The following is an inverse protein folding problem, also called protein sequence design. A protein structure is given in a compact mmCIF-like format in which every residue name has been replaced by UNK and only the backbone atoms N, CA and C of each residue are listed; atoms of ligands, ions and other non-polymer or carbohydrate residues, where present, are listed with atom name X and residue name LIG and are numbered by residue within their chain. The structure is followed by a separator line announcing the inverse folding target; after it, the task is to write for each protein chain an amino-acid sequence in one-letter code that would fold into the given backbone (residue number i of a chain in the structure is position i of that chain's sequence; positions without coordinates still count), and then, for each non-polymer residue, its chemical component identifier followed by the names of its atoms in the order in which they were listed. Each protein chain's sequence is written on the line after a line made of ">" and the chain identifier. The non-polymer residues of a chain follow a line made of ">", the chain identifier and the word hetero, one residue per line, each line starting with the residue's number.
data_IF_418478667903
#
_entry.id   IF_418478667903
#
_cell.length_a   1.000
_cell.length_b   1.000
_cell.length_c   1.000
_cell.angle_alpha   90.00
_cell.angle_beta   90.00
_cell.angle_gamma   90.00
#
_symmetry.space_group_name_H-M   'P 1'
#
loop_
_entity.id
_entity.type
_entity.pdbx_description
1 polymer ?
#
# COMPACT_ATOMS: atom_id res chain seq x y z
N UNK A 1 14.89 -20.60 -4.69
CA UNK A 1 14.80 -19.17 -4.29
C UNK A 1 14.45 -19.02 -2.53
N UNK A 2 14.73 -18.55 -1.67
CA UNK A 2 14.45 -18.60 -0.17
C UNK A 2 13.84 -17.01 -0.12
N UNK A 3 12.71 -17.19 0.74
CA UNK A 3 12.06 -15.84 1.12
C UNK A 3 11.62 -15.90 2.38
N UNK A 4 12.04 -14.62 3.21
CA UNK A 4 11.36 -14.65 4.89
C UNK A 4 10.33 -13.72 4.43
N UNK A 5 8.92 -14.40 5.33
CA UNK A 5 8.08 -13.77 5.60
C UNK A 5 7.91 -13.26 7.14
N UNK A 6 8.71 -11.82 6.99
CA UNK A 6 8.41 -11.77 8.79
C UNK A 6 6.97 -11.24 9.14
N UNK A 7 6.20 -11.77 10.46
CA UNK A 7 5.10 -11.44 10.61
C UNK A 7 3.92 -11.76 9.61
N UNK A 8 4.28 -13.39 9.62
CA UNK A 8 3.40 -13.95 8.49
C UNK A 8 2.23 -14.55 9.04
N UNK A 9 1.59 -14.66 10.40
CA UNK A 9 0.71 -14.72 10.89
C UNK A 9 -0.82 -13.76 10.47
N UNK A 10 0.49 -12.43 10.61
CA UNK A 10 -0.78 -10.52 10.47
C UNK A 10 -1.60 -10.69 9.25
N UNK A 11 -2.48 -10.31 8.83
CA UNK A 11 -3.25 -10.39 7.86
C UNK A 11 -2.81 -10.12 6.36
N UNK A 12 -1.70 -8.59 6.63
CA UNK A 12 -0.74 -8.93 5.06
C UNK A 12 0.22 -9.57 4.60
N UNK A 13 0.96 -10.72 6.30
CA UNK A 13 1.97 -11.28 6.08
C UNK A 13 1.26 -13.06 5.00
N UNK A 14 0.09 -12.85 5.59
CA UNK A 14 -0.84 -14.07 5.17
C UNK A 14 -0.69 -13.60 3.48
N UNK A 15 -1.88 -12.42 3.47
CA UNK A 15 -2.01 -12.20 1.71
C UNK A 15 -0.86 -11.96 1.04
N UNK A 16 0.24 -11.85 1.51
CA UNK A 16 1.95 -11.94 0.79
C UNK A 16 1.98 -13.44 0.95
N UNK A 17 2.14 -13.99 1.57
CA UNK A 17 1.83 -15.96 0.96
C UNK A 17 0.77 -15.84 0.03
N UNK A 18 -0.13 -16.13 0.11
CA UNK A 18 -1.22 -16.10 -0.91
C UNK A 18 -1.37 -15.40 -2.43
N UNK A 19 -0.41 -13.77 -2.14
CA UNK A 19 0.03 -13.45 -3.61
C UNK A 19 1.03 -14.48 -4.38
N UNK A 20 1.92 -14.82 -3.31
CA UNK A 20 3.22 -15.19 -3.58
C UNK A 20 2.89 -16.61 -4.54
N UNK A 21 1.91 -17.19 -4.27
CA UNK A 21 1.10 -18.30 -4.88
C UNK A 21 0.44 -18.22 -6.00
N UNK A 22 -0.48 -17.44 -5.96
CA UNK A 22 -1.28 -16.68 -6.74
C UNK A 22 -1.00 -16.22 -8.24
N UNK A 23 0.55 -15.76 -7.96
CA UNK A 23 1.12 -15.03 -8.90
C UNK A 23 2.46 -16.47 -9.80
N UNK A 24 2.17 -17.59 -8.83
CA UNK A 24 3.57 -18.63 -9.50
C UNK A 24 4.73 -18.06 -8.94
N UNK A 25 5.59 -17.75 -8.12
CA UNK A 25 6.59 -17.28 -7.57
C UNK A 25 7.45 -18.17 -7.28
N UNK A 26 8.53 -19.06 -7.91
CA UNK A 26 9.38 -20.14 -7.81
C UNK A 26 10.05 -20.09 -6.29
N UNK A 27 9.58 -20.16 -5.24
CA UNK A 27 9.91 -19.89 -3.93
C UNK A 27 9.98 -21.25 -2.65
N UNK A 28 10.55 -21.52 -1.85
CA UNK A 28 10.52 -21.46 -0.55
C UNK A 28 10.18 -20.43 0.42
N UNK A 29 9.23 -20.39 1.25
CA UNK A 29 8.80 -19.63 2.01
C UNK A 29 9.42 -19.89 3.63
N UNK A 30 10.10 -18.89 4.50
CA UNK A 30 10.49 -18.90 5.64
C UNK A 30 9.46 -18.27 6.17
N UNK A 31 8.09 -18.61 7.06
CA UNK A 31 7.17 -17.91 7.73
C UNK A 31 8.07 -17.58 9.03
N UNK A 32 8.17 -16.08 10.12
CA UNK A 32 8.16 -16.10 10.62
C UNK A 32 7.88 -15.24 11.89
N UNK A 33 7.05 -15.63 13.02
CA UNK A 33 6.40 -14.41 13.72
C UNK A 33 6.97 -14.33 15.14
N UNK A 34 5.89 -13.52 15.94
CA UNK A 34 6.66 -13.94 17.71
C UNK A 34 6.12 -15.52 17.81
N UNK A 35 7.04 -15.59 19.76
CA UNK A 35 6.75 -16.79 19.90
C UNK A 35 5.92 -17.66 20.58
N UNK A 36 4.72 -17.07 20.49
CA UNK A 36 3.72 -17.68 20.99
C UNK A 36 2.85 -18.24 19.25
N UNK A 37 3.15 -18.04 18.20
CA UNK A 37 3.04 -19.07 17.27
C UNK A 37 3.87 -19.79 16.20
N UNK A 38 5.20 -19.91 16.74
CA UNK A 38 6.13 -20.62 16.54
C UNK A 38 5.63 -21.89 16.84
N UNK A 39 6.21 -22.86 16.19
CA UNK A 39 5.94 -24.11 15.90
C UNK A 39 4.60 -24.88 15.50
N UNK A 40 3.39 -23.39 15.10
CA UNK A 40 2.08 -24.00 14.56
C UNK A 40 2.24 -23.96 12.32
N UNK A 41 1.41 -24.19 11.96
CA UNK A 41 2.13 -23.92 10.33
C UNK A 41 1.48 -23.57 9.96
N UNK A 42 1.59 -22.86 8.08
CA UNK A 42 1.11 -21.98 7.50
C UNK A 42 1.02 -22.52 6.16
N UNK A 43 -0.32 -23.00 5.40
CA UNK A 43 0.11 -23.57 4.23
C UNK A 43 0.57 -22.73 2.67
N UNK A 44 1.34 -23.35 1.85
CA UNK A 44 2.04 -22.48 0.74
C UNK A 44 2.37 -23.69 -0.11
N UNK A 45 1.56 -23.65 -1.33
CA UNK A 45 1.56 -24.51 -2.30
C UNK A 45 1.18 -26.22 -1.71
N UNK A 46 0.31 -26.15 -1.31
CA UNK A 46 -0.38 -26.92 -0.60
C UNK A 46 0.40 -27.87 0.13
N UNK A 47 1.31 -27.35 1.45
CA UNK A 47 2.30 -27.96 1.78
C UNK A 47 2.31 -27.12 3.05
N UNK A 48 2.47 -28.14 4.46
CA UNK A 48 2.49 -27.07 5.60
C UNK A 48 3.81 -26.76 5.96
N UNK A 49 3.87 -25.37 6.03
CA UNK A 49 4.99 -25.12 6.44
C UNK A 49 5.11 -24.21 7.93
N UNK A 50 6.47 -24.44 8.58
CA UNK A 50 6.27 -24.80 10.05
C UNK A 50 6.55 -23.41 10.32
N UNK A 51 6.08 -22.12 11.25
CA UNK A 51 6.57 -20.92 11.65
C UNK A 51 7.30 -21.23 12.20
N UNK A 52 8.32 -20.27 12.66
CA UNK A 52 9.50 -20.00 13.43
C UNK A 52 9.36 -18.75 14.13
N UNK A 53 10.03 -18.92 15.10
CA UNK A 53 10.59 -17.42 16.12
C UNK A 53 11.62 -16.30 15.22
N UNK A 54 10.52 -15.15 14.86
CA UNK A 54 11.39 -13.94 14.71
C UNK A 54 12.43 -14.18 15.94
N UNK A 55 13.52 -13.55 15.41
CA UNK A 55 14.77 -13.71 16.34
C UNK A 55 16.07 -13.55 14.98
N UNK A 56 17.28 -12.83 15.91
CA UNK A 56 18.37 -12.61 15.17
C UNK A 56 19.19 -13.96 14.49
N UNK A 57 18.86 -15.13 15.38
CA UNK A 57 19.37 -16.35 15.40
C UNK A 57 18.66 -16.90 14.19
N UNK A 58 17.63 -17.12 13.66
CA UNK A 58 16.46 -17.98 13.07
C UNK A 58 16.54 -16.63 11.39
N UNK A 59 16.92 -15.83 11.42
CA UNK A 59 17.06 -15.07 10.54
C UNK A 59 18.47 -15.12 9.81
N UNK A 60 19.51 -15.39 10.41
CA UNK A 60 20.67 -15.10 10.18
C UNK A 60 20.94 -17.19 9.49
N UNK A 61 20.17 -17.64 10.34
CA UNK A 61 19.97 -19.37 10.07
C UNK A 61 19.49 -19.84 8.48
N UNK A 62 18.43 -18.51 7.94
CA UNK A 62 17.69 -18.64 7.01
C UNK A 62 18.24 -19.06 5.59
N UNK A 63 19.19 -18.32 5.58
CA UNK A 63 20.30 -18.52 4.30
C UNK A 63 19.12 -17.58 3.08
N UNK A 64 18.28 -16.47 3.31
CA UNK A 64 17.59 -16.21 2.29
C UNK A 64 17.75 -15.37 1.41
N UNK A 65 17.29 -15.45 0.46
CA UNK A 65 17.96 -14.57 -1.11
C UNK A 65 16.93 -13.03 -0.36
N UNK A 66 15.61 -12.95 -0.21
CA UNK A 66 14.93 -12.24 -0.09
C UNK A 66 13.88 -12.20 1.46
N UNK A 67 13.35 -10.78 1.52
CA UNK A 67 12.43 -10.46 3.42
C UNK A 67 11.61 -9.65 2.98
N UNK A 68 10.37 -10.32 3.19
CA UNK A 68 9.02 -9.15 2.98
C UNK A 68 8.94 -9.18 4.41
N UNK A 69 8.36 -7.90 4.64
CA UNK A 69 8.14 -7.20 6.62
C UNK A 69 6.68 -6.99 6.77
N UNK A 70 5.84 -7.51 7.25
CA UNK A 70 4.54 -7.24 7.62
C UNK A 70 4.56 -7.06 9.20
N UNK A 71 5.56 -6.31 9.58
CA UNK A 71 5.80 -6.20 11.15
C UNK A 71 5.40 -4.29 11.25
N UNK A 72 4.92 -4.13 12.95
CA UNK A 72 5.08 -2.59 13.25
C UNK A 72 6.26 -2.01 12.67
N UNK A 73 6.33 -0.95 12.83
CA UNK A 73 7.21 0.07 13.10
C UNK A 73 8.81 -0.06 13.66
N UNK A 74 8.12 -0.89 14.55
CA UNK A 74 9.15 -0.49 15.99
C UNK A 74 9.83 -1.90 16.05
N UNK A 75 9.14 -3.06 15.45
CA UNK A 75 9.75 -4.16 14.91
C UNK A 75 10.77 -4.30 13.71
N UNK A 76 10.25 -3.43 12.80
CA UNK A 76 11.31 -3.25 11.80
C UNK A 76 12.25 -2.69 11.52
N UNK A 77 12.33 -1.49 12.29
CA UNK A 77 13.12 -0.76 13.26
C UNK A 77 14.40 -1.26 13.90
N UNK A 78 14.16 -2.49 14.48
CA UNK A 78 15.11 -3.57 15.24
C UNK A 78 15.43 -4.82 14.37
N UNK A 79 14.80 -4.97 13.39
CA UNK A 79 14.75 -6.45 12.77
C UNK A 79 15.89 -5.93 10.81
N UNK A 80 14.71 -5.09 10.62
CA UNK A 80 15.14 -5.06 9.28
C UNK A 80 16.56 -4.38 8.57
N UNK A 81 17.04 -3.43 9.28
CA UNK A 81 18.68 -3.34 9.30
C UNK A 81 19.92 -4.51 9.36
N UNK A 82 19.24 -5.40 10.53
CA UNK A 82 19.77 -7.06 10.51
C UNK A 82 19.58 -7.69 9.80
N UNK A 83 18.64 -7.62 9.50
CA UNK A 83 17.96 -8.63 8.31
C UNK A 83 18.94 -8.48 6.59
N UNK A 84 18.64 -7.26 6.42
CA UNK A 84 19.61 -6.08 5.43
C UNK A 84 21.15 -7.03 4.57
N UNK A 85 21.82 -7.23 6.35
CA UNK A 85 22.92 -7.67 5.96
C UNK A 85 23.55 -9.13 5.54
N UNK A 86 22.20 -9.67 5.14
CA UNK A 86 21.87 -11.01 4.58
C UNK A 86 21.13 -11.48 3.06
N UNK A 87 20.24 -10.29 3.26
CA UNK A 87 19.41 -10.44 1.80
C UNK A 87 18.56 -9.16 1.84
N UNK A 88 17.79 -9.05 0.86
CA UNK A 88 17.19 -7.27 0.37
C UNK A 88 15.78 -7.49 1.23
N UNK A 89 15.94 -6.75 1.84
CA UNK A 89 14.32 -6.37 2.82
C UNK A 89 13.51 -5.67 2.37
N UNK A 90 12.18 -5.97 1.50
CA UNK A 90 11.06 -5.28 1.60
C UNK A 90 10.11 -4.98 2.46
N UNK A 91 10.16 -3.46 3.24
CA UNK A 91 9.33 -3.51 4.32
C UNK A 91 7.79 -2.42 4.42
N UNK A 92 7.22 -3.11 4.49
CA UNK A 92 5.55 -2.64 5.11
C UNK A 92 5.52 -1.55 5.95
N UNK A 93 6.27 -1.15 7.04
CA UNK A 93 6.32 -0.63 7.81
C UNK A 93 6.02 0.90 7.82
N UNK A 94 5.69 1.62 8.61
CA UNK A 94 6.04 2.96 8.38
C UNK A 94 7.82 3.44 8.28
N UNK A 95 8.06 3.01 9.22
CA UNK A 95 9.92 3.18 9.35
C UNK A 95 10.77 3.72 8.80
N UNK A 96 10.91 3.16 7.85
CA UNK A 96 11.45 3.60 6.69
C UNK A 96 11.25 4.90 5.14
N UNK A 97 10.01 4.83 5.56
CA UNK A 97 9.29 5.33 4.34
C UNK A 97 10.07 6.88 3.76
N UNK A 98 10.36 7.66 4.68
CA UNK A 98 10.45 9.15 5.03
C UNK A 98 12.06 9.00 4.89
N UNK A 99 13.07 8.15 5.30
CA UNK A 99 14.26 7.98 5.15
C UNK A 99 14.79 8.49 4.11
N UNK A 100 15.81 9.02 3.58
CA UNK A 100 16.02 9.91 2.20
C UNK A 100 16.75 9.11 1.15
N UNK A 101 17.82 7.69 2.17
CA UNK A 101 18.64 6.98 1.52
C UNK A 101 17.89 5.67 1.35
N UNK A 102 16.89 5.07 1.55
CA UNK A 102 15.69 4.60 1.31
C UNK A 102 14.39 4.42 0.50
N UNK A 103 14.63 3.65 -0.76
CA UNK A 103 13.64 3.83 -1.69
C UNK A 103 11.95 3.56 -1.44
N UNK A 104 11.58 4.96 -1.53
CA UNK A 104 10.37 3.89 -1.32
C UNK A 104 9.46 3.88 -2.35
N UNK A 105 8.85 2.49 -2.58
CA UNK A 105 8.59 2.11 -4.29
C UNK A 105 6.82 1.92 -4.58
N UNK A 106 6.75 1.94 -5.35
CA UNK A 106 5.43 1.21 -6.72
C UNK A 106 6.03 1.12 -7.52
N UNK A 107 5.80 -0.34 -8.48
CA UNK A 107 6.56 -0.57 -9.42
C UNK A 107 5.92 0.13 -10.61
N UNK A 108 4.98 0.49 -10.96
CA UNK A 108 3.84 1.19 -11.78
C UNK A 108 4.54 2.69 -12.02
N UNK A 109 5.13 2.80 -10.94
CA UNK A 109 5.80 4.53 -11.18
C UNK A 109 7.23 4.80 -10.94
N UNK A 110 8.31 3.85 -10.10
CA UNK A 110 9.42 4.32 -9.99
C UNK A 110 10.10 3.25 -11.15
N UNK A 111 11.40 3.74 -11.81
CA UNK A 111 12.01 2.68 -12.36
C UNK A 111 12.94 1.95 -11.68
N UNK A 112 12.77 0.39 -11.91
CA UNK A 112 13.44 -0.35 -11.20
C UNK A 112 15.32 0.04 -10.75
N UNK A 113 15.57 0.54 -11.82
CA UNK A 113 17.23 1.04 -11.55
C UNK A 113 17.46 1.95 -10.57
N UNK A 114 16.52 2.64 -9.73
CA UNK A 114 16.62 3.64 -8.39
C UNK A 114 16.05 2.53 -7.11
N UNK A 115 16.11 1.26 -7.33
CA UNK A 115 15.85 -0.01 -6.32
C UNK A 115 16.75 -0.76 -6.23
N UNK A 116 16.98 -1.42 -7.91
CA UNK A 116 17.35 -2.51 -7.88
C UNK A 116 18.49 -2.93 -6.67
N UNK A 117 19.85 -2.18 -6.12
CA UNK A 117 20.84 -2.61 -5.63
C UNK A 117 20.56 -2.21 -4.23
N UNK A 118 19.31 -1.37 -3.60
CA UNK A 118 18.91 -1.14 -2.10
C UNK A 118 18.72 -2.74 -1.33
N UNK A 119 19.32 -2.46 -0.13
CA UNK A 119 19.30 -3.55 0.62
C UNK A 119 18.29 -3.41 1.52
N UNK A 120 17.26 -2.54 1.90
CA UNK A 120 16.03 -2.02 2.15
C UNK A 120 14.99 -1.15 1.36
N UNK A 121 14.05 -1.87 0.86
CA UNK A 121 13.40 -1.06 0.39
C UNK A 121 11.86 -0.99 0.61
N UNK A 122 11.25 0.57 1.11
CA UNK A 122 10.00 0.50 1.86
C UNK A 122 8.63 0.50 0.80
N UNK A 123 7.86 -0.27 1.61
CA UNK A 123 6.84 -0.07 0.76
C UNK A 123 5.48 0.86 0.70
N UNK A 124 5.02 1.62 0.43
CA UNK A 124 4.24 2.88 0.85
C UNK A 124 2.86 2.50 1.75
N UNK A 125 2.46 3.70 1.98
CA UNK A 125 0.88 3.86 3.05
C UNK A 125 0.11 2.94 1.61
N UNK A 126 -1.44 2.64 2.38
CA UNK A 126 -2.17 1.81 1.05
C UNK A 126 -2.90 3.16 0.31
N UNK A 127 -3.60 3.85 0.87
CA UNK A 127 -3.92 5.13 0.32
C UNK A 127 -3.16 6.06 -0.07
N UNK A 128 -1.53 6.10 -0.16
CA UNK A 128 -1.13 6.43 -0.95
C UNK A 128 -0.59 5.89 -2.30
N UNK A 129 -0.79 4.20 -2.26
CA UNK A 129 -0.31 3.15 -3.28
C UNK A 129 -1.09 3.50 -4.79
N UNK A 130 -2.50 3.17 -3.97
CA UNK A 130 -3.52 3.28 -5.03
C UNK A 130 -3.81 4.76 -5.60
N UNK A 131 -3.26 5.74 -4.89
CA UNK A 131 -3.71 7.39 -5.29
C UNK A 131 -2.60 7.44 -6.20
N UNK A 132 -1.26 6.86 -6.27
CA UNK A 132 0.21 7.46 -6.67
C UNK A 132 -0.39 6.26 -8.29
N UNK A 133 -0.53 5.18 -8.23
CA UNK A 133 -1.08 4.54 -9.27
C UNK A 133 -2.07 4.88 -10.23
N UNK A 134 -3.16 5.58 -9.62
CA UNK A 134 -4.17 6.39 -10.57
C UNK A 134 -3.49 7.67 -11.11
N UNK A 135 -2.19 8.08 -10.65
CA UNK A 135 -1.94 10.07 -11.20
C UNK A 135 -0.65 9.29 -11.29
N UNK A 136 0.12 7.99 -11.94
CA UNK A 136 1.24 7.95 -12.54
C UNK A 136 1.58 8.55 -13.86
N UNK A 137 0.17 7.69 -14.72
CA UNK A 137 0.56 8.26 -16.41
C UNK A 137 0.30 9.93 -16.56
N UNK A 138 -0.80 9.96 -15.68
CA UNK A 138 -1.11 11.81 -15.70
C UNK A 138 -0.36 12.53 -15.33
N UNK A 139 0.61 12.25 -14.19
CA UNK A 139 2.02 13.32 -13.91
C UNK A 139 2.88 12.79 -14.99
N UNK A 140 2.79 12.34 -15.79
CA UNK A 140 4.17 11.74 -16.84
C UNK A 140 3.56 12.27 -17.72
N UNK A 141 2.17 12.43 -18.18
CA UNK A 141 2.45 13.31 -20.04
C UNK A 141 1.23 14.56 -19.53
N UNK A 142 0.97 15.01 -18.29
CA UNK A 142 0.36 16.45 -17.76
C UNK A 142 1.25 17.35 -16.92
N UNK A 143 1.90 16.32 -16.06
CA UNK A 143 2.86 17.33 -14.50
C UNK A 143 1.30 17.59 -13.85
N UNK A 144 1.41 17.52 -12.41
CA UNK A 144 0.85 17.98 -11.54
C UNK A 144 0.94 19.13 -10.59
N UNK A 145 0.34 20.33 -10.88
CA UNK A 145 0.44 21.32 -9.98
C UNK A 145 0.05 21.53 -8.34
N UNK A 146 -1.01 20.35 -8.38
CA UNK A 146 -1.60 20.49 -6.81
C UNK A 146 -2.47 19.11 -6.73
N UNK A 147 -2.87 18.25 -6.01
CA UNK A 147 -3.40 17.43 -5.33
C UNK A 147 -4.18 17.19 -4.34
N UNK A 148 -5.46 17.18 -4.26
CA UNK A 148 -5.93 17.06 -2.72
C UNK A 148 -6.88 15.59 -2.86
N UNK A 149 -6.19 15.15 -1.54
CA UNK A 149 -6.97 13.55 -1.34
C UNK A 149 -8.15 13.87 -0.02
N UNK A 150 -9.53 13.46 -0.28
CA UNK A 150 -10.33 12.89 0.85
C UNK A 150 -10.57 11.53 0.71
N UNK A 151 -9.84 10.45 1.91
CA UNK A 151 -10.08 9.49 1.82
C UNK A 151 -11.04 8.91 2.77
N UNK A 152 -11.66 7.50 2.08
CA UNK A 152 -12.55 7.05 2.83
C UNK A 152 -11.81 5.25 3.19
N UNK A 153 -11.14 5.02 4.54
CA UNK A 153 -10.95 3.80 4.72
C UNK A 153 -11.28 3.23 5.55
N UNK A 154 -11.28 2.02 5.08
CA UNK A 154 -11.80 0.87 5.87
C UNK A 154 -10.82 0.36 7.26
N UNK A 155 -11.72 0.01 8.23
CA UNK A 155 -11.56 -0.74 9.08
C UNK A 155 -9.90 -1.38 9.34
N UNK A 156 -9.87 -2.42 8.09
CA UNK A 156 -9.03 -3.71 8.30
C UNK A 156 -6.93 -3.11 8.12
N UNK A 157 -7.74 -1.39 7.46
CA UNK A 157 -5.94 -1.08 7.65
C UNK A 157 -5.69 -0.56 9.24
N UNK A 158 -6.52 -0.68 10.28
CA UNK A 158 -5.78 -0.48 11.89
C UNK A 158 -6.15 -2.12 12.22
N UNK A 159 -5.93 -3.04 11.27
CA UNK A 159 -5.48 -4.79 11.66
C UNK A 159 -6.97 -5.12 12.17
N UNK A 160 -6.63 -6.30 12.60
CA UNK A 160 -7.76 -6.93 13.54
C UNK A 160 -8.53 -6.02 14.63
N UNK A 161 -7.81 -5.30 15.23
CA UNK A 161 -8.56 -4.02 16.43
C UNK A 161 -9.74 -3.49 15.99
N UNK A 162 -9.23 -2.82 14.50
CA UNK A 162 -9.95 -1.64 13.81
C UNK A 162 -11.41 -3.26 13.50
N UNK A 163 -11.32 -4.16 12.66
CA UNK A 163 -12.38 -5.25 12.42
C UNK A 163 -13.38 -5.55 13.42
N UNK A 164 -12.34 -5.60 14.84
CA UNK A 164 -13.64 -6.26 15.88
C UNK A 164 -14.44 -5.36 16.84
N UNK A 165 -13.89 -3.84 16.68
CA UNK A 165 -14.51 -2.75 17.02
C UNK A 165 -15.51 -2.41 16.09
N UNK A 166 -15.39 -2.69 14.68
CA UNK A 166 -16.74 -2.55 13.76
C UNK A 166 -17.69 -3.73 13.75
N UNK A 167 -17.20 -4.90 14.81
CA UNK A 167 -18.15 -6.06 14.86
C UNK A 167 -18.87 -5.95 16.22
N UNK A 168 -17.94 -5.38 17.05
CA UNK A 168 -18.64 -4.87 18.37
C UNK A 168 -19.58 -4.13 18.27
N UNK A 169 -19.78 -2.39 17.80
CA UNK A 169 -20.64 -1.90 16.98
C UNK A 169 -21.57 -2.40 16.43
N UNK A 170 -21.74 -3.48 15.60
CA UNK A 170 -23.18 -4.12 14.53
C UNK A 170 -23.35 -4.97 16.10
N UNK A 171 -23.27 -5.61 17.34
CA UNK A 171 -23.97 -6.41 18.21
C UNK A 171 -24.27 -4.85 19.37
N UNK A 172 -24.27 -4.13 19.43
CA UNK A 172 -24.45 -2.73 20.62
C UNK A 172 -23.15 -3.20 21.14
N UNK A 173 -22.35 -3.71 20.92
CA UNK A 173 -21.24 -3.32 22.13
C UNK A 173 -20.45 -1.95 22.28
N UNK A 174 -19.92 -1.80 23.14
CA UNK A 174 -18.77 -0.84 23.07
C UNK A 174 -17.48 -0.72 22.16
N UNK A 175 -17.27 0.20 22.03
CA UNK A 175 -15.90 0.13 21.20
C UNK A 175 -14.65 0.13 21.81
N UNK A 176 -14.02 -0.23 21.44
CA UNK A 176 -12.13 -0.57 22.60
C UNK A 176 -10.57 0.17 21.74
N UNK A 177 -11.35 -0.06 20.58
CA UNK A 177 -9.83 1.02 20.15
C UNK A 177 -9.92 1.97 19.41
N UNK A 178 -10.98 2.40 18.54
CA UNK A 178 -10.97 3.75 17.92
C UNK A 178 -11.65 4.75 19.49
N UNK A 179 -11.44 5.84 19.12
CA UNK A 179 -11.66 6.96 20.07
C UNK A 179 -13.21 7.19 20.39
N UNK A 180 -13.79 6.81 18.82
CA UNK A 180 -15.37 7.01 19.11
C UNK A 180 -16.01 5.60 17.85
N UNK A 181 -17.35 5.28 18.79
CA UNK A 181 -18.13 4.21 17.86
C UNK A 181 -17.51 4.58 16.41
N UNK A 182 -17.57 3.45 15.77
CA UNK A 182 -17.12 3.46 14.56
C UNK A 182 -18.40 2.74 13.89
N UNK A 183 -18.95 1.83 14.60
CA UNK A 183 -20.00 1.21 13.57
C UNK A 183 -21.40 2.25 13.34
N UNK A 184 -21.98 2.56 12.20
CA UNK A 184 -23.04 3.63 11.69
C UNK A 184 -22.13 5.14 11.81
N UNK A 185 -20.86 5.34 12.05
CA UNK A 185 -20.21 6.12 12.31
C UNK A 185 -19.22 6.69 11.12
N UNK A 186 -18.81 7.67 10.63
CA UNK A 186 -17.00 8.39 10.03
C UNK A 186 -16.44 8.89 11.26
N UNK A 187 -15.26 8.81 11.19
CA UNK A 187 -14.14 9.16 12.06
C UNK A 187 -12.81 10.09 11.28
N UNK A 188 -13.12 11.32 11.14
CA UNK A 188 -11.77 12.04 10.28
C UNK A 188 -10.82 12.02 11.35
N UNK A 189 -10.49 11.17 11.53
CA UNK A 189 -9.36 10.99 12.50
C UNK A 189 -8.34 9.40 12.39
N UNK A 190 -7.27 9.57 11.65
CA UNK A 190 -6.79 8.15 11.62
C UNK A 190 -5.17 8.50 11.61
N UNK A 191 -4.77 7.73 12.53
CA UNK A 191 -2.96 7.83 13.62
C UNK A 191 -3.17 9.22 14.37
N UNK A 192 -1.95 9.60 15.26
CA UNK A 192 -2.13 10.98 15.97
C UNK A 192 -1.95 12.14 15.29
N UNK A 193 -2.67 13.05 15.79
CA UNK A 193 -2.79 14.71 15.81
C UNK A 193 -1.17 14.73 15.99
N UNK A 194 -0.60 15.66 14.32
CA UNK A 194 0.33 16.49 14.73
C UNK A 194 0.28 18.02 15.02
N UNK A 195 0.97 18.41 15.29
CA UNK A 195 1.17 19.90 16.13
C UNK A 195 0.59 21.18 14.85
N UNK A 196 0.52 20.86 13.60
CA UNK A 196 -0.31 21.77 12.60
C UNK A 196 -1.41 21.35 12.28
N UNK A 197 -2.04 20.60 13.65
CA UNK A 197 -3.88 20.01 13.16
C UNK A 197 -3.97 19.29 11.96
N UNK A 198 -2.88 18.86 11.30
CA UNK A 198 -2.83 16.91 10.26
C UNK A 198 -2.57 15.89 11.28
N UNK A 199 -3.22 14.98 10.52
CA UNK A 199 -3.02 13.49 11.51
C UNK A 199 -1.64 12.95 10.73
N UNK A 200 -0.90 12.29 11.61
CA UNK A 200 0.32 11.35 10.30
C UNK A 200 0.03 10.38 9.12
N UNK A 201 -1.54 9.78 9.44
CA UNK A 201 -2.05 9.67 8.08
C UNK A 201 -1.88 10.44 6.78
N UNK A 202 -2.01 11.65 6.94
CA UNK A 202 -2.89 12.97 6.12
C UNK A 202 -1.22 13.30 5.83
N UNK A 203 -0.22 13.27 6.57
CA UNK A 203 1.60 13.59 6.28
C UNK A 203 1.60 12.38 5.57
N UNK A 204 1.76 11.37 5.70
CA UNK A 204 1.71 10.39 5.12
C UNK A 204 1.67 10.21 3.51
N UNK A 205 0.21 10.16 3.56
CA UNK A 205 -0.45 10.70 1.79
C UNK A 205 0.38 12.48 0.95
N UNK A 206 0.62 13.27 2.01
CA UNK A 206 1.52 14.49 1.50
C UNK A 206 3.14 13.64 0.79
N UNK A 207 3.55 13.50 2.13
CA UNK A 207 4.94 13.47 2.03
C UNK A 207 5.81 11.77 1.53
N UNK A 208 5.09 10.85 1.14
CA UNK A 208 4.97 9.85 0.62
C UNK A 208 4.63 10.13 -1.33
N UNK A 209 3.85 10.69 -1.28
CA UNK A 209 3.36 11.23 -2.87
C UNK A 209 4.71 11.88 -3.73
N UNK A 210 4.90 12.89 -2.71
CA UNK A 210 6.14 13.50 -3.10
C UNK A 210 7.23 12.94 -3.44
N UNK A 211 7.81 12.02 -2.62
CA UNK A 211 8.63 10.91 -2.63
C UNK A 211 8.78 10.10 -3.99
N UNK A 212 7.73 9.34 -3.89
CA UNK A 212 7.80 8.37 -5.11
C UNK A 212 7.20 9.15 -6.38
N UNK A 213 6.96 10.30 -6.59
CA UNK A 213 7.02 10.79 -7.67
C UNK A 213 8.02 11.99 -8.22
N UNK A 214 9.06 11.81 -7.32
CA UNK A 214 10.26 12.46 -7.71
C UNK A 214 10.23 14.31 -7.20
N UNK A 215 8.73 14.81 -6.97
CA UNK A 215 8.32 16.23 -7.22
C UNK A 215 8.38 16.56 -5.66
N UNK A 216 9.14 17.19 -4.86
CA UNK A 216 9.24 17.77 -3.52
C UNK A 216 8.34 19.39 -3.45
N UNK A 217 7.79 19.75 -4.31
CA UNK A 217 7.54 21.31 -4.77
C UNK A 217 6.06 21.02 -5.29
N UNK A 218 5.27 19.87 -5.41
CA UNK A 218 3.49 19.30 -5.68
C UNK A 218 3.28 20.02 -4.43
N UNK A 219 1.93 20.33 -4.66
CA UNK A 219 1.27 21.09 -3.86
C UNK A 219 0.03 19.78 -3.67
N UNK A 220 0.17 19.35 -2.07
CA UNK A 220 -0.76 18.57 -1.70
C UNK A 220 -1.42 18.58 -0.13
N UNK A 221 -2.62 18.59 -0.16
CA UNK A 221 -3.14 18.17 0.92
C UNK A 221 -4.10 16.92 1.41
N UNK A 222 -4.99 16.47 2.14
CA UNK A 222 -5.36 15.57 2.42
C UNK A 222 -5.94 15.52 3.82
N UNK A 223 -7.34 15.06 3.89
CA UNK A 223 -8.20 14.39 5.16
C UNK A 223 -8.85 13.06 4.85
N UNK A 224 -7.98 12.55 5.94
CA UNK A 224 -8.61 10.87 5.88
C UNK A 224 -9.08 10.23 7.10
N UNK A 225 -10.47 10.07 6.47
CA UNK A 225 -11.45 9.40 7.35
C UNK A 225 -11.55 7.85 7.51
N UNK A 226 -11.50 7.28 8.57
CA UNK A 226 -12.02 6.25 8.35
C UNK A 226 -13.57 6.04 8.66
N UNK A 227 -13.93 4.71 7.83
CA UNK A 227 -15.55 4.87 7.35
C UNK A 227 -15.40 2.86 8.46
N UNK A 228 -17.11 2.79 7.98
CA UNK A 228 -17.97 1.36 8.93
C UNK A 228 -17.59 0.35 7.91
N UNK A 229 -16.54 0.12 7.43
CA UNK A 229 -16.35 -0.54 6.28
C UNK A 229 -15.43 -1.75 6.42
N UNK A 230 -15.16 -2.94 5.96
CA UNK A 230 -14.53 -4.06 6.60
C UNK A 230 -13.10 -3.98 5.99
N UNK A 231 -13.22 -4.08 4.19
CA UNK A 231 -12.07 -3.62 3.56
C UNK A 231 -11.92 -2.76 2.05
N UNK A 232 -10.93 -2.28 1.25
CA UNK A 232 -10.78 -1.21 0.46
C UNK A 232 -10.60 -0.51 0.97
N UNK A 233 -9.67 0.76 0.06
CA UNK A 233 -9.89 2.10 0.39
C UNK A 233 -10.75 2.90 -0.47
N UNK A 234 -11.56 3.94 -0.56
CA UNK A 234 -11.92 4.75 -1.47
C UNK A 234 -11.21 6.23 -0.72
N UNK A 235 -10.81 6.81 -2.39
CA UNK A 235 -9.85 7.99 -2.40
C UNK A 235 -11.14 9.08 -2.98
N UNK A 236 -11.01 9.99 -3.03
CA UNK A 236 -11.35 11.08 -4.07
C UNK A 236 -10.41 12.20 -4.35
N UNK A 237 -10.01 12.19 -5.26
CA UNK A 237 -9.07 12.70 -5.76
C UNK A 237 -9.22 14.13 -6.78
N UNK A 238 -9.08 14.94 -6.42
CA UNK A 238 -8.76 16.39 -7.03
C UNK A 238 -7.51 16.55 -7.42
N UNK A 239 -7.54 16.88 -8.49
CA UNK A 239 -5.79 17.25 -8.76
C UNK A 239 -5.97 18.26 -10.14
N UNK A 240 -5.01 19.05 -10.07
CA UNK A 240 -4.49 19.81 -11.64
C UNK A 240 -3.70 19.98 -12.02
N UNK A 241 -3.38 19.71 -13.69
CA UNK A 241 -2.35 19.50 -14.17
C UNK A 241 -1.53 20.79 -14.45
N UNK A 242 -0.55 20.57 -14.77
CA UNK A 242 0.15 22.00 -15.03
C UNK A 242 0.57 22.52 -16.80
N UNK A 243 0.11 21.45 -17.42
CA UNK A 243 -0.43 21.58 -19.06
C UNK A 243 -2.27 21.17 -19.28
N UNK A 244 -2.76 22.01 -19.97
CA UNK A 244 -4.09 21.72 -20.33
C UNK A 244 -4.42 20.49 -20.92
N UNK A 245 -5.50 20.17 -20.39
CA UNK A 245 -6.04 18.82 -21.38
C UNK A 245 -7.39 18.88 -21.22
N UNK A 246 -7.91 17.75 -21.69
CA UNK A 246 -9.43 17.77 -21.36
C UNK A 246 -9.77 16.09 -20.71
N UNK A 247 -11.18 15.91 -20.33
CA UNK A 247 -11.65 14.79 -19.48
C UNK A 247 -11.03 13.67 -20.55
N UNK A 248 -11.37 13.90 -21.71
CA UNK A 248 -10.99 12.69 -22.92
C UNK A 248 -9.68 12.46 -22.54
N UNK A 249 -8.51 13.32 -22.81
CA UNK A 249 -7.12 13.09 -22.70
C UNK A 249 -6.83 12.69 -21.42
N UNK A 250 -7.27 12.93 -20.50
CA UNK A 250 -7.27 12.10 -19.16
C UNK A 250 -7.89 10.66 -18.81
N UNK A 251 -9.05 10.70 -19.30
CA UNK A 251 -9.59 9.06 -19.70
C UNK A 251 -8.68 8.21 -20.24
N UNK A 252 -8.27 8.47 -21.65
CA UNK A 252 -7.33 7.81 -22.78
C UNK A 252 -5.82 7.19 -21.93
N UNK A 253 -5.50 8.10 -21.42
CA UNK A 253 -4.13 8.01 -20.29
C UNK A 253 -4.52 7.08 -19.43
N UNK A 254 -5.95 6.99 -18.96
CA UNK A 254 -6.13 6.05 -17.53
C UNK A 254 -6.39 4.81 -18.17
N UNK A 255 -7.18 4.56 -18.90
CA UNK A 255 -7.40 3.63 -20.01
C UNK A 255 -5.72 2.26 -20.51
N UNK A 256 -5.15 3.28 -20.51
CA UNK A 256 -3.99 2.72 -20.99
C UNK A 256 -2.43 2.71 -19.34
N UNK A 257 -2.92 2.84 -18.56
CA UNK A 257 -2.28 2.67 -17.10
C UNK A 257 -2.37 1.47 -16.94
N UNK A 258 -0.96 0.93 -16.28
CA UNK A 258 -0.84 -0.60 -15.45
C UNK A 258 -1.72 -0.60 -14.49
N UNK A 259 -1.85 -1.56 -14.13
CA UNK A 259 -2.79 -1.80 -13.08
C UNK A 259 -3.75 -0.90 -12.70
N UNK A 260 -4.39 -0.09 -13.78
CA UNK A 260 -5.61 0.57 -13.25
C UNK A 260 -6.52 -0.30 -14.47
N UNK A 261 -7.86 -0.57 -13.71
CA UNK A 261 -9.22 -0.68 -14.47
C UNK A 261 -9.86 1.04 -14.72
N UNK A 262 -10.10 1.54 -15.31
CA UNK A 262 -10.79 2.70 -15.45
C UNK A 262 -12.29 2.13 -16.19
N UNK A 263 -13.81 2.94 -15.43
CA UNK A 263 -14.65 3.32 -15.72
C UNK A 263 -15.35 4.51 -16.43
N UNK A 264 -15.01 3.74 -17.58
CA UNK A 264 -15.64 5.46 -18.75
C UNK A 264 -16.74 5.92 -18.53
N UNK A 265 -17.86 5.52 -17.72
CA UNK A 265 -18.96 5.80 -17.98
C UNK A 265 -19.61 6.16 -17.08
N UNK A 266 -20.11 7.33 -17.16
CA UNK A 266 -20.57 8.39 -15.69
C UNK A 266 -21.50 8.17 -14.82
N UNK A 267 -22.16 7.01 -15.10
CA UNK A 267 -23.16 6.42 -14.19
C UNK A 267 -22.53 5.07 -13.78
N UNK A 268 -21.59 4.21 -14.15
CA UNK A 268 -20.75 3.18 -13.58
C UNK A 268 -19.44 3.98 -12.91
N UNK A 269 -19.39 3.21 -11.62
CA UNK A 269 -18.53 3.53 -10.41
C UNK A 269 -18.14 2.59 -9.66
N UNK A 270 -17.03 2.09 -9.41
CA UNK A 270 -15.95 0.98 -8.38
C UNK A 270 -16.58 1.47 -7.43
N UNK A 271 -16.79 0.37 -6.50
CA UNK A 271 -16.77 0.75 -4.97
C UNK A 271 -15.86 -0.22 -4.09
N UNK A 272 -15.82 0.38 -3.05
CA UNK A 272 -14.97 -0.85 -2.01
C UNK A 272 -15.17 -2.43 -1.98
N UNK A 273 -16.45 -2.57 -2.24
CA UNK A 273 -16.66 -4.04 -2.34
C UNK A 273 -16.05 -4.22 -4.25
N UNK A 274 -16.20 -3.90 -4.76
CA UNK A 274 -15.84 -4.41 -6.08
C UNK A 274 -14.22 -4.72 -6.35
N UNK A 275 -13.22 -3.69 -5.36
CA UNK A 275 -12.12 -3.85 -5.52
C UNK A 275 -11.36 -4.93 -4.49
N UNK A 276 -12.34 -5.39 -3.44
CA UNK A 276 -12.40 -6.67 -2.24
C UNK A 276 -11.68 -7.65 -2.59
N UNK A 277 -10.57 -8.24 -2.53
CA UNK A 277 -9.86 -9.10 -3.25
C UNK A 277 -9.45 -9.09 -4.75
N UNK A 278 -8.97 -7.92 -5.01
CA UNK A 278 -8.67 -7.64 -6.68
C UNK A 278 -7.14 -6.75 -5.93
N UNK A 279 -6.00 -6.99 -7.07
CA UNK A 279 -4.89 -6.31 -7.10
C UNK A 279 -4.89 -4.87 -8.01
N UNK A 280 -5.69 -4.48 -9.03
CA UNK A 280 -6.05 -3.73 -9.76
C UNK A 280 -6.74 -2.08 -8.77
N UNK A 281 -5.80 -1.23 -9.68
CA UNK A 281 -6.78 0.19 -8.90
C UNK A 281 -7.85 0.06 -9.80
N UNK A 282 -9.13 0.40 -9.24
CA UNK A 282 -10.21 0.87 -9.77
C UNK A 282 -10.67 2.47 -10.09
N UNK A 283 -10.30 3.34 -11.01
CA UNK A 283 -10.42 4.44 -11.04
C UNK A 283 -11.63 4.57 -11.88
N UNK A 284 -12.48 5.72 -11.24
CA UNK A 284 -14.04 5.79 -12.03
C UNK A 284 -14.66 7.63 -11.48
N UNK A 285 -15.57 8.05 -12.21
CA UNK A 285 -16.04 9.23 -12.01
C UNK A 285 -15.15 10.70 -12.44
N UNK A 286 -14.24 10.67 -13.37
CA UNK A 286 -13.67 11.28 -13.90
C UNK A 286 -14.14 12.60 -14.33
N UNK A 287 -13.75 13.64 -13.89
CA UNK A 287 -14.56 14.73 -14.48
C UNK A 287 -14.22 15.96 -14.20
N UNK A 288 -14.24 16.96 -14.84
CA UNK A 288 -14.04 18.85 -14.69
C UNK A 288 -13.73 19.06 -13.23
N UNK A 289 -13.16 19.46 -12.11
CA UNK A 289 -13.47 20.35 -10.89
C UNK A 289 -14.02 21.33 -11.44
N UNK A 290 -15.36 21.93 -11.16
CA UNK A 290 -16.12 23.21 -11.14
C UNK A 290 -15.37 24.45 -10.39
N UNK A 291 -14.44 23.97 -9.43
CA UNK A 291 -13.60 24.88 -8.79
C UNK A 291 -12.47 25.33 -9.10
N UNK A 292 -12.36 24.79 -10.15
CA UNK A 292 -11.20 25.18 -10.54
C UNK A 292 -10.87 25.72 -12.40
N UNK A 293 -9.50 26.38 -13.09
CA UNK A 293 -9.72 26.38 -14.86
C UNK A 293 -9.95 25.23 -15.63
N UNK A 294 -9.43 25.01 -16.45
CA UNK A 294 -9.74 24.11 -17.67
C UNK A 294 -8.67 22.96 -17.40
N UNK A 295 -7.75 23.10 -16.35
CA UNK A 295 -6.78 22.26 -16.15
C UNK A 295 -6.97 21.54 -14.49
N UNK A 296 -8.57 21.52 -13.83
CA UNK A 296 -8.66 20.77 -12.92
C UNK A 296 -9.36 20.17 -12.89
N UNK A 297 -9.37 18.70 -12.12
CA UNK A 297 -9.89 17.46 -12.49
C UNK A 297 -10.07 16.90 -11.39
N UNK A 298 -11.25 15.72 -11.04
CA UNK A 298 -11.64 14.88 -10.09
C UNK A 298 -12.16 13.65 -10.60
N UNK A 299 -11.47 12.47 -9.75
CA UNK A 299 -11.81 11.21 -9.82
C UNK A 299 -12.19 10.16 -8.95
N UNK A 300 -12.34 9.24 -8.54
CA UNK A 300 -13.30 8.59 -7.94
C UNK A 300 -11.86 7.46 -7.82
N UNK A 301 -11.09 6.75 -7.21
CA UNK A 301 -10.34 5.62 -6.82
C UNK A 301 -10.50 4.81 -5.69
N UNK A 302 -10.33 3.59 -6.15
CA UNK A 302 -10.49 2.25 -4.67
C UNK A 302 -10.04 1.45 -5.13
N UNK A 303 -9.05 0.91 -4.10
CA UNK A 303 -8.57 -0.75 -4.08
C UNK A 303 -8.53 -1.62 -3.08
N UNK A 304 -8.24 -2.55 -2.88
CA UNK A 304 -7.80 -3.38 -1.52
C UNK A 304 -6.41 -3.05 -1.40
N UNK A 305 -6.80 -2.59 0.10
CA UNK A 305 -5.88 -1.85 1.45
C UNK A 305 -4.93 -3.12 1.69
N UNK A 306 -5.49 -4.01 1.95
CA UNK A 306 -4.28 -4.89 2.23
C UNK A 306 -3.31 -5.95 0.64
N UNK A 307 -4.47 -6.09 -0.31
CA UNK A 307 -3.59 -6.75 -1.42
C UNK A 307 -2.47 -5.43 -2.13
N UNK A 308 -3.56 -4.55 -3.06
CA UNK A 308 -2.66 -3.53 -3.94
C UNK A 308 -2.18 -2.53 -2.78
N UNK A 309 -2.45 -2.50 -2.05
CA UNK A 309 -2.25 -1.38 -0.58
C UNK A 309 -1.28 -1.90 0.20
N UNK A 310 -0.80 -3.25 0.02
CA UNK A 310 0.27 -3.22 0.99
C UNK A 310 0.53 -5.14 0.23
N UNK A 311 0.41 -5.79 0.50
CA UNK A 311 0.79 -7.41 0.25
C UNK A 311 1.33 -7.58 -1.96
N UNK A 312 0.61 -7.21 -2.79
CA UNK A 312 0.88 -7.40 -3.95
C UNK A 312 1.50 -6.40 -4.46
N UNK A 313 1.34 -4.91 -3.52
CA UNK A 313 2.77 -4.17 -4.08
C UNK A 313 4.17 -4.58 -3.58
N UNK A 314 4.55 -5.27 -2.21
CA UNK A 314 5.66 -5.69 -2.06
C UNK A 314 6.44 -7.08 -2.60
N UNK A 315 4.63 -8.02 -2.99
CA UNK A 315 5.60 -8.82 -4.21
C UNK A 315 5.76 -8.23 -5.56
N UNK A 316 5.28 -7.38 -6.12
CA UNK A 316 5.29 -7.09 -7.44
C UNK A 316 6.69 -6.44 -7.29
N UNK A 317 7.13 -5.76 -6.35
CA UNK A 317 8.44 -4.97 -5.90
C UNK A 317 9.68 -6.06 -5.92
N UNK A 318 9.15 -7.50 -5.44
CA UNK A 318 9.99 -8.62 -5.56
C UNK A 318 10.23 -9.08 -6.94
N UNK A 319 8.74 -9.18 -7.98
CA UNK A 319 8.66 -9.77 -9.46
C UNK A 319 9.72 -9.14 -9.88
N UNK A 320 9.64 -7.35 -9.85
CA UNK A 320 10.29 -6.53 -10.42
C UNK A 320 11.70 -6.56 -10.51
N UNK A 321 12.11 -6.83 -9.07
CA UNK A 321 13.83 -7.05 -8.93
C UNK A 321 14.29 -8.89 -9.41
N UNK A 322 12.93 -9.90 -9.72
CA UNK A 322 13.26 -10.77 -9.98
C UNK A 322 13.76 -10.98 -11.84
N UNK A 323 13.00 -10.15 -12.25
CA UNK A 323 12.89 -10.08 -13.87
C UNK A 323 14.46 -8.91 -14.00
N UNK A 324 14.86 -8.09 -13.40
CA UNK A 324 16.13 -6.97 -13.78
C UNK A 324 17.39 -7.79 -13.69
N UNK A 325 17.16 -9.10 -12.23
CA UNK A 325 18.31 -9.59 -12.65
C UNK A 325 18.35 -10.82 -13.21
N UNK A 326 16.98 -11.69 -13.50
CA UNK A 326 17.61 -12.28 -15.09
C UNK A 326 18.06 -11.71 -16.58
N UNK A 327 17.55 -10.75 -16.30
CA UNK A 327 17.93 -9.54 -17.68
C UNK A 327 19.41 -9.60 -17.49
N UNK A 328 20.04 -9.01 -15.95
CA UNK A 328 21.28 -8.55 -15.90
C UNK A 328 22.13 -10.08 -15.93
N UNK A 329 21.55 -11.80 -15.79
CA UNK A 329 22.39 -12.58 -15.87
C UNK A 329 23.07 -13.16 -14.18
N UNK A 330 22.57 -12.27 -13.50
CA UNK A 330 22.53 -12.40 -11.68
C UNK A 330 22.24 -13.04 -11.29
#
# INVERSE_FOLDING_TARGET
>A
MKIIIAGATGLVGRTMIQVLEEKNIPCQIIPLASKRSAGQTIQFNGKDVVIQELCKETIKKANADYALFALSASLSAEYAPYTSQYCTVIDNSSNFRQDPDIPLVVPEVNAIQTYADAPIIANPNCSTIQSVVALAEIYREFGLESVRYSTYQSVSGSGKQGVDDLNRGRLGEENQFYPEPIYNNVLPHIDDFTADGYTKEEHKMIQETRKILGDTRLKISATCVRVPIESSHGVDITFKTKTAASVDDIARVLELAPSVIFYSETAEYPTPLDSAGQDDVLVGRLRRDLAEDDRGFRMWVVADNIRKGAATNTVEILEKLLEYKSTKGL
#
